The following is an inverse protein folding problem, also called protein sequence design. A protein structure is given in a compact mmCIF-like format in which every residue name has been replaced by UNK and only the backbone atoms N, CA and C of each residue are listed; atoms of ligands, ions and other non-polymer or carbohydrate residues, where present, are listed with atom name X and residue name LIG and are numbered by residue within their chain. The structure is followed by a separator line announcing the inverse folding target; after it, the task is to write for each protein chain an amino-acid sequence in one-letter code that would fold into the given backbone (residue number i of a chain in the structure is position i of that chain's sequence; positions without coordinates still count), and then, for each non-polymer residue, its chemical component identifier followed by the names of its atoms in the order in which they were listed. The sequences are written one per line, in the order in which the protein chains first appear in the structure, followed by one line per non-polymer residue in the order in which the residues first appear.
data_IF_183384875838
#
_entry.id   IF_183384875838
#
_cell.length_a   1.000
_cell.length_b   1.000
_cell.length_c   1.000
_cell.angle_alpha   90.00
_cell.angle_beta   90.00
_cell.angle_gamma   90.00
#
_symmetry.space_group_name_H-M   'P 1'
#
loop_
_entity.id
_entity.type
_entity.pdbx_description
1 polymer ?
#
# COMPACT_ATOMS: atom_id res chain seq x y z
N UNK A 1 6.69 -28.40 -34.88
CA UNK A 1 5.00 -27.95 -33.61
C UNK A 1 6.29 -26.97 -33.31
N UNK A 2 5.56 -26.11 -33.55
CA UNK A 2 6.34 -24.93 -32.21
C UNK A 2 5.35 -24.82 -30.98
N UNK A 3 6.07 -25.04 -30.30
CA UNK A 3 5.54 -24.87 -28.37
C UNK A 3 5.22 -23.22 -28.28
N UNK A 4 4.12 -22.99 -28.59
CA UNK A 4 3.63 -21.41 -28.49
C UNK A 4 3.32 -21.60 -27.07
N UNK A 5 4.61 -21.10 -26.45
CA UNK A 5 4.38 -20.88 -25.07
C UNK A 5 3.61 -19.99 -24.69
N UNK A 6 2.26 -20.59 -24.02
CA UNK A 6 1.59 -19.83 -23.51
C UNK A 6 1.72 -18.54 -22.51
N UNK A 7 1.69 -17.27 -23.76
CA UNK A 7 2.07 -16.13 -22.56
C UNK A 7 1.26 -15.99 -21.65
N UNK A 8 1.47 -16.91 -20.39
CA UNK A 8 0.66 -16.17 -18.95
C UNK A 8 0.82 -14.86 -18.76
N UNK A 9 -0.35 -13.93 -19.10
CA UNK A 9 -0.50 -12.84 -19.00
C UNK A 9 -0.85 -12.48 -17.87
N UNK A 10 0.09 -10.92 -17.23
CA UNK A 10 0.14 -10.38 -16.34
C UNK A 10 -0.88 -10.32 -15.28
N UNK A 11 -0.68 -10.78 -14.11
CA UNK A 11 -2.50 -10.82 -13.23
C UNK A 11 -2.60 -8.97 -13.11
N UNK A 12 -3.52 -8.38 -13.70
CA UNK A 12 -3.94 -7.28 -13.38
C UNK A 12 -4.42 -6.72 -11.97
N UNK A 13 -3.78 -5.74 -11.48
CA UNK A 13 -3.32 -5.80 -9.56
C UNK A 13 -4.27 -4.65 -9.76
N UNK A 14 -4.59 -3.35 -10.72
CA UNK A 14 -5.15 -2.30 -10.95
C UNK A 14 -7.09 -2.41 -10.81
N UNK A 15 -7.51 -3.38 -10.78
CA UNK A 15 -8.82 -3.83 -10.71
C UNK A 15 -9.76 -2.60 -9.46
N UNK A 16 -8.88 -2.70 -8.57
CA UNK A 16 -9.36 -2.21 -7.10
C UNK A 16 -9.13 -0.88 -6.93
N UNK A 17 -7.97 -0.38 -8.00
CA UNK A 17 -7.67 1.22 -8.11
C UNK A 17 -8.59 2.11 -8.83
N UNK A 18 -9.77 1.26 -9.12
CA UNK A 18 -10.86 2.53 -10.06
C UNK A 18 -12.24 2.11 -9.11
N UNK A 19 -13.17 3.32 -9.41
CA UNK A 19 -14.48 3.03 -8.81
C UNK A 19 -14.88 1.84 -9.59
N UNK A 20 -15.68 1.10 -9.00
CA UNK A 20 -16.44 -0.11 -9.35
C UNK A 20 -17.72 0.58 -10.39
N UNK A 21 -17.29 0.27 -11.51
CA UNK A 21 -18.78 0.81 -12.29
C UNK A 21 -19.76 -0.56 -12.71
N UNK A 22 -21.07 -0.59 -13.22
CA UNK A 22 -21.77 -1.10 -13.41
C UNK A 22 -22.77 -2.32 -12.36
N UNK A 23 -23.34 -3.47 -12.56
CA UNK A 23 -23.92 -4.05 -11.78
C UNK A 23 -22.87 -5.34 -11.20
N UNK A 24 -23.01 -5.79 -9.94
CA UNK A 24 -22.16 -6.85 -9.47
C UNK A 24 -22.78 -7.81 -10.38
N UNK A 25 -22.15 -9.15 -10.80
CA UNK A 25 -22.28 -10.45 -11.05
C UNK A 25 -22.31 -11.15 -9.87
N UNK A 26 -23.98 -11.91 -9.37
CA UNK A 26 -23.81 -12.54 -8.53
C UNK A 26 -22.96 -13.57 -8.23
N UNK A 27 -22.67 -14.52 -6.99
CA UNK A 27 -21.90 -15.66 -6.54
C UNK A 27 -23.45 -16.19 -6.30
N UNK A 28 -23.60 -17.46 -7.25
CA UNK A 28 -24.84 -18.11 -6.72
C UNK A 28 -24.43 -19.47 -5.53
N UNK A 29 -24.86 -19.34 -4.40
CA UNK A 29 -24.56 -19.84 -3.39
C UNK A 29 -25.94 -21.21 -2.88
N UNK A 30 -26.82 -21.03 -3.98
CA UNK A 30 -28.20 -21.88 -3.84
C UNK A 30 -28.10 -23.11 -3.56
N UNK A 31 -27.11 -23.43 -4.12
CA UNK A 31 -27.21 -25.26 -4.19
C UNK A 31 -25.36 -25.86 -3.62
N UNK A 32 -24.51 -25.02 -2.68
CA UNK A 32 -23.50 -24.93 -2.05
C UNK A 32 -22.61 -23.91 -2.44
N UNK A 33 -21.56 -23.78 -1.80
CA UNK A 33 -20.46 -22.89 -2.01
C UNK A 33 -19.83 -23.01 -3.56
N UNK A 34 -19.72 -21.69 -3.64
CA UNK A 34 -19.41 -21.40 -5.44
C UNK A 34 -18.11 -21.76 -5.73
N UNK A 35 -18.12 -23.14 -7.16
CA UNK A 35 -17.30 -24.01 -7.25
C UNK A 35 -15.74 -23.27 -7.31
N UNK A 36 -16.36 -21.70 -8.36
CA UNK A 36 -15.09 -20.42 -8.42
C UNK A 36 -14.27 -20.91 -7.13
N UNK A 37 -14.90 -19.92 -6.10
CA UNK A 37 -14.39 -19.06 -4.92
C UNK A 37 -13.78 -20.63 -4.35
N UNK A 38 -13.97 -21.97 -4.37
CA UNK A 38 -13.53 -23.06 -3.60
C UNK A 38 -12.26 -23.37 -4.44
N UNK A 39 -12.00 -23.07 -5.82
CA UNK A 39 -11.09 -23.57 -6.68
C UNK A 39 -9.87 -22.46 -6.05
N UNK A 40 -10.19 -21.10 -5.81
CA UNK A 40 -8.87 -19.99 -4.98
C UNK A 40 -8.55 -20.42 -3.91
N UNK A 41 -9.93 -20.79 -3.37
CA UNK A 41 -9.71 -21.29 -1.81
C UNK A 41 -8.75 -22.87 -1.89
N UNK A 42 -8.88 -23.30 -2.61
CA UNK A 42 -7.93 -24.37 -2.92
C UNK A 42 -6.60 -24.22 -3.07
N UNK A 43 -6.36 -22.85 -4.26
CA UNK A 43 -5.19 -22.73 -4.67
C UNK A 43 -4.16 -22.25 -3.50
N UNK A 44 -4.96 -21.24 -2.59
CA UNK A 44 -4.48 -21.05 -1.40
C UNK A 44 -4.26 -22.15 -0.35
N UNK A 45 -4.67 -22.98 0.04
CA UNK A 45 -4.33 -24.16 0.81
C UNK A 45 -2.95 -24.64 0.27
N UNK A 46 -2.81 -24.93 -1.06
CA UNK A 46 -1.61 -25.54 -1.74
C UNK A 46 -0.42 -24.61 -1.74
N UNK A 47 -0.72 -23.31 -1.56
CA UNK A 47 0.38 -22.43 -1.19
C UNK A 47 0.71 -22.02 -2.45
N UNK A 48 -0.15 -22.05 -3.82
CA UNK A 48 -0.11 -21.28 -5.14
C UNK A 48 -0.96 -20.30 -5.40
N UNK A 49 -0.08 -19.25 -4.49
CA UNK A 49 -0.38 -17.71 -4.56
C UNK A 49 -0.83 -17.04 -5.79
N UNK A 50 0.43 -17.10 -6.50
CA UNK A 50 -0.05 -16.32 -7.76
C UNK A 50 -1.39 -17.15 -8.66
N UNK A 51 -1.55 -18.20 -8.87
CA UNK A 51 -2.60 -19.04 -9.62
C UNK A 51 -3.78 -18.55 -8.56
N UNK A 52 -3.57 -18.12 -7.28
CA UNK A 52 -4.99 -18.07 -6.61
C UNK A 52 -5.01 -16.71 -6.84
N UNK A 53 -4.35 -15.52 -6.89
CA UNK A 53 -4.27 -14.26 -7.37
C UNK A 53 -5.18 -14.14 -8.73
N UNK A 54 -4.24 -15.08 -9.53
CA UNK A 54 -4.85 -15.04 -11.03
C UNK A 54 -6.58 -15.21 -11.50
N UNK A 55 -6.87 -16.69 -10.36
CA UNK A 55 -7.59 -16.86 -10.30
C UNK A 55 -9.38 -16.26 -9.95
N UNK A 56 -8.71 -15.28 -8.95
CA UNK A 56 -9.32 -13.89 -8.41
C UNK A 56 -9.31 -12.51 -8.94
N UNK A 57 -8.45 -12.34 -10.13
CA UNK A 57 -8.44 -11.28 -10.66
C UNK A 57 -9.47 -11.64 -11.75
N UNK A 58 -9.49 -12.92 -12.30
CA UNK A 58 -10.66 -13.17 -12.95
C UNK A 58 -11.64 -13.39 -13.03
N UNK A 59 -12.13 -13.54 -11.69
CA UNK A 59 -13.63 -13.10 -11.46
C UNK A 59 -13.85 -11.39 -11.19
N UNK A 60 -13.02 -11.24 -11.18
CA UNK A 60 -13.29 -9.54 -10.69
C UNK A 60 -13.41 -8.91 -12.03
N UNK A 61 -12.85 -9.36 -12.85
CA UNK A 61 -12.51 -8.95 -14.22
C UNK A 61 -13.71 -9.40 -15.10
N UNK A 62 -14.50 -10.34 -14.52
CA UNK A 62 -15.94 -10.63 -14.54
C UNK A 62 -17.19 -9.53 -14.37
N UNK A 63 -16.55 -8.83 -13.21
CA UNK A 63 -17.77 -7.70 -12.32
C UNK A 63 -18.27 -9.12 -11.49
N UNK A 64 -17.45 -10.16 -11.09
CA UNK A 64 -18.01 -10.43 -9.47
C UNK A 64 -17.25 -9.52 -8.51
N UNK A 65 -17.93 -9.12 -7.44
CA UNK A 65 -17.80 -8.48 -6.40
C UNK A 65 -17.34 -8.87 -5.08
N UNK A 66 -16.61 -10.23 -4.86
CA UNK A 66 -17.13 -10.56 -3.31
C UNK A 66 -15.70 -10.42 -2.78
N UNK A 67 -16.04 -10.13 -1.23
CA UNK A 67 -14.95 -9.73 -0.61
C UNK A 67 -13.84 -10.53 -0.34
N UNK A 68 -14.16 -12.11 -0.51
CA UNK A 68 -13.60 -13.16 0.06
C UNK A 68 -12.58 -13.56 -1.41
N UNK A 69 -12.33 -12.67 -2.29
CA UNK A 69 -11.60 -12.53 -3.35
C UNK A 69 -10.11 -11.24 -3.20
N UNK A 70 -10.44 -10.17 -2.15
CA UNK A 70 -9.21 -9.46 -1.80
C UNK A 70 -8.14 -9.77 -1.17
N UNK A 71 -8.25 -11.12 -0.11
CA UNK A 71 -6.70 -11.87 0.20
C UNK A 71 -6.26 -12.20 -0.69
N UNK A 72 -6.94 -13.62 -1.21
CA UNK A 72 -6.01 -14.44 -2.43
C UNK A 72 -5.40 -13.20 -3.48
N UNK A 73 -6.21 -12.27 -4.16
CA UNK A 73 -6.10 -11.48 -5.17
C UNK A 73 -4.20 -10.36 -4.34
N UNK A 74 -4.52 -9.52 -3.32
CA UNK A 74 -3.75 -8.77 -2.76
C UNK A 74 -2.14 -9.77 -2.53
N UNK A 75 -2.74 -10.59 -1.79
CA UNK A 75 -1.54 -11.26 -1.52
C UNK A 75 -0.46 -12.21 -2.33
N UNK A 76 -1.23 -12.36 -3.66
CA UNK A 76 -0.33 -12.56 -4.91
C UNK A 76 0.17 -11.71 -5.49
N UNK A 77 -0.28 -10.07 -5.34
CA UNK A 77 0.37 -8.94 -5.79
C UNK A 77 1.56 -9.38 -4.78
N UNK A 78 1.58 -8.81 -3.70
CA UNK A 78 2.94 -9.01 -2.55
C UNK A 78 3.93 -10.36 -2.67
N UNK A 79 3.09 -11.40 -2.95
CA UNK A 79 4.40 -12.60 -3.33
C UNK A 79 4.89 -12.53 -4.99
N UNK A 80 4.52 -11.75 -5.31
CA UNK A 80 5.08 -11.32 -6.91
C UNK A 80 5.61 -10.29 -7.12
N UNK A 81 5.46 -8.92 -6.42
CA UNK A 81 6.22 -8.31 -5.95
C UNK A 81 7.15 -7.10 -5.23
N UNK A 82 6.74 -7.93 -4.04
CA UNK A 82 7.23 -7.60 -2.82
C UNK A 82 7.50 -6.44 -2.25
N UNK A 83 8.46 -5.60 -1.83
CA UNK A 83 7.82 -4.81 -1.09
C UNK A 83 7.38 -2.98 -2.26
N UNK A 84 8.27 -3.49 -3.41
CA UNK A 84 7.05 -3.11 -4.33
C UNK A 84 5.48 -3.05 -4.63
N UNK A 85 4.78 -4.01 -4.06
CA UNK A 85 3.61 -4.40 -4.21
C UNK A 85 2.81 -3.43 -2.97
N UNK A 86 3.70 -2.66 -2.26
CA UNK A 86 3.26 -2.10 -0.99
C UNK A 86 2.13 -1.12 -1.21
N UNK A 87 2.30 -0.21 -2.41
CA UNK A 87 1.75 0.70 -2.36
C UNK A 87 0.48 0.81 -3.15
N UNK A 88 0.39 -0.36 -3.90
CA UNK A 88 -1.00 -0.42 -4.94
C UNK A 88 -1.67 -1.51 -3.95
N UNK A 89 -1.34 -2.12 -3.32
CA UNK A 89 -1.68 -3.12 -2.12
C UNK A 89 -2.81 -2.03 -1.44
N UNK A 90 -2.23 -1.68 -0.51
CA UNK A 90 -2.44 -0.16 0.50
C UNK A 90 -3.26 0.64 0.22
N UNK A 91 -3.49 0.93 -0.96
CA UNK A 91 -4.55 1.98 -1.55
C UNK A 91 -5.50 1.11 -2.65
N UNK A 92 -5.42 -0.15 -2.69
CA UNK A 92 -6.28 -1.26 -3.37
C UNK A 92 -7.44 -0.75 -2.17
N UNK A 93 -6.71 -1.93 -1.02
CA UNK A 93 -7.16 -2.14 0.34
C UNK A 93 -8.19 -0.96 1.27
N UNK A 94 -7.54 0.17 0.79
CA UNK A 94 -8.32 1.36 1.51
C UNK A 94 -9.44 1.86 0.85
N UNK A 95 -9.13 1.16 -0.68
CA UNK A 95 -10.78 2.02 -1.74
C UNK A 95 -11.43 0.71 -1.57
N UNK A 96 -11.34 -0.40 -1.65
CA UNK A 96 -12.16 -1.41 -1.18
C UNK A 96 -13.06 -1.49 -0.17
N UNK A 97 -12.37 -0.66 0.80
CA UNK A 97 -12.95 -0.68 2.44
C UNK A 97 -13.72 0.75 2.68
N UNK A 98 -13.65 1.57 1.53
CA UNK A 98 -14.22 2.71 1.89
C UNK A 98 -15.02 3.16 0.59
N UNK A 99 -13.86 3.20 -0.96
CA UNK A 99 -15.56 3.68 -1.74
C UNK A 99 -15.84 2.70 -2.41
N UNK A 100 -15.41 1.39 -2.37
CA UNK A 100 -15.75 0.51 -3.36
C UNK A 100 -16.65 -0.25 -2.40
N UNK A 101 -16.67 -0.18 -1.01
CA UNK A 101 -17.80 -0.92 -0.11
C UNK A 101 -18.93 -2.03 -0.41
N UNK A 102 -19.72 -1.06 -0.90
CA UNK A 102 -21.01 -1.20 -1.30
C UNK A 102 -21.32 -1.95 -2.27
N UNK A 103 -20.30 -1.99 -3.27
CA UNK A 103 -20.42 -3.04 -4.55
C UNK A 103 -20.06 -4.28 -4.15
N UNK A 104 -19.44 -4.09 -3.09
CA UNK A 104 -19.42 -5.89 -2.91
C UNK A 104 -19.99 -6.43 -2.05
N UNK A 105 -20.47 -7.72 -1.91
CA UNK A 105 -20.81 -9.13 -1.87
C UNK A 105 -20.12 -9.99 -0.94
N UNK A 106 -20.94 -10.51 -0.37
CA UNK A 106 -22.17 -11.41 -0.64
C UNK A 106 -22.93 -10.25 0.81
N UNK A 107 -24.25 -9.77 0.91
CA UNK A 107 -24.61 -8.87 1.53
C UNK A 107 -25.19 -9.42 2.90
N UNK A 108 -25.14 -8.85 4.01
CA UNK A 108 -25.34 -9.69 5.72
C UNK A 108 -23.90 -10.04 6.09
N UNK A 109 -23.12 -11.10 4.95
CA UNK A 109 -21.69 -11.66 5.12
C UNK A 109 -20.88 -11.17 5.39
N UNK A 110 -20.73 -10.05 4.59
CA UNK A 110 -19.49 -9.17 4.09
C UNK A 110 -18.47 -8.97 5.34
N UNK A 111 -18.99 -8.63 6.00
CA UNK A 111 -18.52 -7.53 7.67
C UNK A 111 -17.29 -8.89 7.99
N UNK A 112 -18.42 -10.05 8.25
CA UNK A 112 -17.70 -11.10 8.61
C UNK A 112 -16.43 -12.10 7.60
N UNK A 113 -16.65 -12.17 6.69
CA UNK A 113 -15.73 -12.65 5.08
C UNK A 113 -14.86 -11.66 5.18
N UNK A 114 -14.80 -10.54 5.20
CA UNK A 114 -13.84 -9.40 4.41
C UNK A 114 -12.52 -9.32 6.18
N UNK A 115 -13.25 -9.70 7.68
CA UNK A 115 -12.71 -9.77 8.51
C UNK A 115 -11.44 -10.58 8.67
N UNK A 116 -12.22 -11.82 8.31
CA UNK A 116 -11.81 -13.43 7.50
C UNK A 116 -10.60 -12.77 7.33
N UNK A 117 -10.69 -12.51 5.78
CA UNK A 117 -9.72 -12.21 4.50
C UNK A 117 -9.11 -11.50 4.87
N UNK A 118 -9.12 -10.65 5.89
CA UNK A 118 -7.94 -9.34 5.70
C UNK A 118 -7.05 -9.98 6.90
N UNK A 119 -7.41 -10.79 8.11
CA UNK A 119 -7.03 -11.75 9.15
C UNK A 119 -5.49 -11.93 8.36
N UNK A 120 -6.11 -13.32 7.39
CA UNK A 120 -5.54 -13.86 6.78
C UNK A 120 -4.08 -13.53 6.21
N UNK A 121 -4.31 -11.90 5.09
CA UNK A 121 -3.88 -11.60 4.23
C UNK A 121 -2.94 -10.91 5.39
N UNK A 122 -2.84 -10.03 6.38
CA UNK A 122 -1.99 -9.89 7.25
C UNK A 122 -1.20 -10.45 7.87
N UNK A 123 -1.52 -11.68 8.31
CA UNK A 123 -1.08 -13.00 9.09
C UNK A 123 -0.13 -13.38 8.06
N UNK A 124 -0.66 -13.57 6.64
CA UNK A 124 0.29 -13.66 5.46
C UNK A 124 1.61 -13.48 4.90
N UNK A 125 1.34 -11.87 5.13
CA UNK A 125 2.27 -10.94 4.81
C UNK A 125 3.38 -10.69 5.84
N UNK A 126 2.83 -10.77 7.45
CA UNK A 126 3.56 -10.83 8.44
C UNK A 126 4.42 -11.84 8.70
N UNK A 127 4.09 -13.30 8.57
CA UNK A 127 5.05 -14.55 8.15
C UNK A 127 6.00 -14.51 7.29
N UNK A 128 5.39 -13.87 5.73
CA UNK A 128 6.03 -13.94 4.52
C UNK A 128 7.32 -12.79 5.41
N UNK A 129 7.44 -12.07 5.46
CA UNK A 129 8.09 -11.10 6.23
C UNK A 129 9.09 -11.48 6.83
N UNK A 130 8.69 -11.86 8.45
CA UNK A 130 9.60 -12.66 9.10
C UNK A 130 10.51 -13.75 8.77
N UNK A 131 10.20 -14.85 7.66
CA UNK A 131 10.29 -16.33 7.32
C UNK A 131 11.94 -15.46 6.59
N UNK A 132 11.61 -14.55 5.40
CA UNK A 132 12.69 -14.47 4.73
C UNK A 132 13.61 -13.57 5.58
N UNK A 133 13.09 -12.74 6.12
CA UNK A 133 14.03 -11.84 6.77
C UNK A 133 15.26 -12.95 8.04
N UNK A 134 15.16 -13.72 8.54
CA UNK A 134 15.33 -15.27 9.23
C UNK A 134 16.22 -15.80 8.20
N UNK A 135 15.85 -15.89 7.24
CA UNK A 135 16.42 -17.03 6.64
C UNK A 135 17.42 -15.78 5.62
N UNK A 136 17.41 -14.78 5.78
CA UNK A 136 17.82 -13.94 4.94
C UNK A 136 19.00 -14.11 3.63
N UNK A 137 17.70 -14.95 3.02
CA UNK A 137 17.63 -15.00 1.64
C UNK A 137 17.40 -14.17 0.28
N UNK A 138 17.80 -14.84 -0.83
CA UNK A 138 17.59 -14.03 -1.69
C UNK A 138 16.57 -12.86 -1.98
N UNK A 139 15.29 -13.43 -1.32
CA UNK A 139 13.96 -12.69 -1.41
C UNK A 139 14.29 -11.60 -0.79
N UNK A 140 14.92 -11.91 0.23
CA UNK A 140 15.27 -11.07 1.56
C UNK A 140 16.01 -9.83 1.11
N UNK A 141 17.61 -10.15 0.44
CA UNK A 141 18.47 -9.22 -0.24
C UNK A 141 17.35 -8.69 -1.07
N UNK A 142 16.70 -9.19 -2.10
CA UNK A 142 16.37 -8.34 -2.89
C UNK A 142 15.07 -7.20 -2.43
N UNK A 143 14.33 -7.60 -1.04
CA UNK A 143 13.93 -6.43 -0.59
C UNK A 143 14.44 -5.18 0.29
N UNK A 144 15.82 -5.58 0.16
CA UNK A 144 16.67 -4.50 0.91
C UNK A 144 17.28 -4.15 0.00
N UNK A 145 17.52 -4.52 -1.72
CA UNK A 145 17.89 -3.67 -2.77
C UNK A 145 17.62 -2.09 -2.86
N UNK A 146 18.04 -1.47 -3.35
CA UNK A 146 18.11 -0.28 -3.28
C UNK A 146 17.02 0.03 -4.20
N UNK A 147 16.05 1.26 -4.23
CA UNK A 147 14.58 1.54 -4.63
C UNK A 147 13.09 0.99 -3.90
N UNK A 148 13.65 -0.31 -2.75
CA UNK A 148 12.60 -0.38 -2.22
C UNK A 148 12.00 0.37 -0.94
N UNK A 149 12.87 1.15 -0.69
CA UNK A 149 12.94 2.11 0.42
C UNK A 149 11.63 2.85 0.24
N UNK A 150 11.11 3.58 -1.19
CA UNK A 150 10.10 4.51 -1.35
C UNK A 150 8.69 3.70 -1.49
N UNK A 151 8.68 2.87 -2.14
CA UNK A 151 7.44 1.88 -2.20
C UNK A 151 7.12 1.56 0.00
N UNK A 152 7.88 1.55 0.41
CA UNK A 152 7.71 0.85 1.40
C UNK A 152 7.28 2.30 2.43
N UNK A 153 7.86 3.38 2.31
CA UNK A 153 7.50 4.76 3.06
C UNK A 153 6.07 5.47 2.34
N UNK A 154 6.23 4.93 0.78
CA UNK A 154 4.78 5.54 0.79
C UNK A 154 3.70 4.66 1.18
N UNK A 155 3.51 3.31 1.60
CA UNK A 155 2.85 2.35 2.04
C UNK A 155 2.73 2.73 3.27
N UNK A 156 3.58 3.37 4.81
CA UNK A 156 3.35 3.78 5.69
C UNK A 156 2.42 4.92 5.99
N UNK A 157 2.70 6.02 4.40
CA UNK A 157 1.87 6.54 4.78
C UNK A 157 0.50 7.02 5.04
N UNK A 158 -0.09 5.51 4.07
CA UNK A 158 -1.66 5.09 4.18
C UNK A 158 -1.80 4.21 4.93
N UNK A 159 -0.97 4.40 6.14
CA UNK A 159 -1.23 3.45 7.55
C UNK A 159 -2.12 3.85 8.32
N UNK A 160 -2.26 5.49 8.44
CA UNK A 160 -3.68 5.82 9.91
C UNK A 160 -4.28 5.42 9.28
N UNK A 161 -4.59 6.40 7.54
CA UNK A 161 -5.90 6.44 6.83
C UNK A 161 -6.93 4.60 7.04
N UNK A 162 -5.53 3.76 6.77
CA UNK A 162 -6.35 2.46 6.22
C UNK A 162 -6.71 1.84 8.08
N UNK A 163 -5.88 1.87 8.88
CA UNK A 163 -6.29 1.90 10.41
C UNK A 163 -7.84 2.23 10.48
N UNK A 164 -8.00 3.80 10.07
CA UNK A 164 -9.32 4.18 10.34
C UNK A 164 -10.43 3.22 9.92
N UNK A 165 -10.12 3.01 8.10
CA UNK A 165 -11.13 2.55 7.38
C UNK A 165 -11.33 1.22 7.95
N UNK A 166 -10.00 0.52 8.56
CA UNK A 166 -10.70 -1.26 9.30
C UNK A 166 -11.30 -0.82 10.46
N UNK A 167 -11.21 0.50 11.65
CA UNK A 167 -11.50 0.30 12.64
C UNK A 167 -13.11 0.55 12.30
N UNK A 168 -13.54 1.05 11.26
CA UNK A 168 -15.23 1.29 11.23
C UNK A 168 -15.75 0.09 10.46
N UNK A 169 -15.12 -0.83 10.18
CA UNK A 169 -15.85 -1.67 9.77
C UNK A 169 -16.45 -3.20 11.29
N UNK A 170 -17.30 -3.39 11.29
CA UNK A 170 -18.65 -3.89 12.06
C UNK A 170 -17.89 -5.61 12.77
N UNK A 171 -16.71 -5.17 13.85
CA UNK A 171 -16.76 -6.32 14.73
C UNK A 171 -14.88 -6.81 13.71
N UNK A 172 -14.55 -5.42 13.22
CA UNK A 172 -13.00 -6.09 12.90
C UNK A 172 -11.94 -5.66 13.97
N UNK A 173 -11.14 -7.39 13.43
CA UNK A 173 -10.29 -7.79 14.26
C UNK A 173 -8.87 -7.68 14.01
N UNK A 174 -8.47 -6.65 12.83
CA UNK A 174 -7.88 -6.06 11.81
C UNK A 174 -7.02 -5.00 11.86
N UNK A 175 -7.51 -4.20 12.86
CA UNK A 175 -6.57 -3.41 13.38
C UNK A 175 -5.08 -3.53 13.94
N UNK A 176 -5.18 -4.37 14.86
CA UNK A 176 -3.94 -4.41 15.78
C UNK A 176 -2.65 -5.13 14.90
N UNK A 177 -3.46 -6.54 13.89
CA UNK A 177 -2.66 -6.80 13.13
C UNK A 177 -2.07 -6.01 11.79
N UNK A 178 -2.86 -5.13 11.69
CA UNK A 178 -2.35 -4.14 10.35
C UNK A 178 -1.26 -3.18 11.61
N UNK A 179 -1.26 -2.97 12.47
CA UNK A 179 -0.27 -2.12 13.14
C UNK A 179 1.15 -2.94 13.75
N UNK A 180 0.88 -3.46 14.01
CA UNK A 180 1.82 -4.80 13.87
C UNK A 180 2.92 -5.10 12.26
N UNK A 181 1.97 -5.11 11.39
CA UNK A 181 2.86 -5.44 10.48
C UNK A 181 3.46 -3.66 10.04
N UNK A 182 2.66 -2.68 9.91
CA UNK A 182 3.37 -1.06 9.46
C UNK A 182 4.93 -1.30 10.83
N UNK A 183 4.45 -1.50 11.81
CA UNK A 183 5.95 -1.34 12.52
C UNK A 183 6.76 -2.51 12.24
N UNK A 184 6.61 -3.35 11.72
CA UNK A 184 7.64 -4.42 10.94
C UNK A 184 7.99 -3.98 10.05
N UNK A 185 7.41 -3.34 9.08
CA UNK A 185 7.58 -2.84 7.67
C UNK A 185 8.50 -1.21 8.07
N UNK A 186 7.86 -0.84 8.97
CA UNK A 186 9.05 0.82 9.67
C UNK A 186 10.32 0.19 9.92
N UNK A 187 10.23 -0.65 10.83
CA UNK A 187 11.76 -1.15 11.15
C UNK A 187 12.53 -2.18 9.98
N UNK A 188 11.58 -2.51 8.88
CA UNK A 188 12.44 -3.19 7.52
C UNK A 188 13.01 -1.47 7.00
N UNK A 189 11.93 -0.96 6.53
CA UNK A 189 12.64 0.31 6.31
C UNK A 189 14.00 1.09 6.09
N UNK A 190 14.16 0.78 7.71
CA UNK A 190 15.56 1.86 8.44
C UNK A 190 16.51 1.04 8.06
N UNK A 191 16.34 -0.28 7.36
CA UNK A 191 17.30 -1.72 7.40
C UNK A 191 17.69 -0.56 5.49
N UNK A 192 16.75 -0.24 5.29
CA UNK A 192 17.14 -0.10 3.45
C UNK A 192 17.43 1.00 3.11
N UNK A 193 18.71 1.12 1.85
CA UNK A 193 18.87 2.36 1.77
C UNK A 193 17.91 3.27 1.09
N UNK A 194 18.19 4.74 1.42
CA UNK A 194 17.37 5.89 0.99
C UNK A 194 18.27 6.28 -0.21
N UNK A 195 18.16 6.34 -1.14
CA UNK A 195 17.88 7.04 -2.10
C UNK A 195 17.39 8.51 -2.14
N UNK A 196 17.99 9.63 -2.03
CA UNK A 196 16.69 10.88 -1.83
C UNK A 196 16.12 11.00 -3.30
N UNK A 197 15.57 11.71 -3.25
CA UNK A 197 15.06 12.23 -4.98
C UNK A 197 15.81 13.26 -5.24
N UNK A 198 16.35 13.15 -7.03
CA UNK A 198 17.10 13.77 -7.16
C UNK A 198 16.61 15.03 -7.04
N UNK A 199 17.85 16.02 -6.85
CA UNK A 199 17.51 17.47 -6.26
C UNK A 199 17.31 18.20 -7.66
N UNK A 200 15.91 19.04 -7.57
CA UNK A 200 15.45 19.58 -8.22
C UNK A 200 16.61 20.90 -8.66
N UNK A 201 17.34 20.64 -10.04
CA UNK A 201 18.26 22.34 -10.53
C UNK A 201 17.53 23.68 -10.03
N UNK A 202 16.17 23.73 -10.11
CA UNK A 202 15.73 24.68 -9.68
C UNK A 202 15.70 25.27 -8.65
N UNK A 203 16.03 24.31 -7.50
CA UNK A 203 15.54 24.39 -6.11
C UNK A 203 16.62 25.07 -5.93
N UNK A 204 17.93 24.72 -6.46
CA UNK A 204 19.45 25.04 -5.87
C UNK A 204 19.70 26.12 -7.06
N UNK A 205 19.12 27.09 -7.59
CA UNK A 205 19.28 27.85 -8.49
C UNK A 205 18.53 29.05 -7.54
N UNK A 206 17.18 28.91 -6.57
CA UNK A 206 16.77 30.32 -5.94
C UNK A 206 17.63 29.81 -4.57
N UNK A 207 18.34 29.19 -4.11
CA UNK A 207 19.13 29.34 -2.75
C UNK A 207 20.31 30.01 -2.83
N UNK A 208 20.93 29.94 -3.97
CA UNK A 208 22.24 30.87 -4.55
C UNK A 208 21.92 31.79 -4.91
N UNK A 209 20.67 32.94 -5.23
CA UNK A 209 20.23 34.31 -5.56
C UNK A 209 20.73 34.99 -4.38
N UNK A 210 21.84 36.05 -4.55
CA UNK A 210 22.59 37.41 -3.77
C UNK A 210 20.99 37.78 -3.03
N UNK A 211 20.96 38.32 -1.74
CA UNK A 211 20.05 39.23 -1.35
C UNK A 211 20.68 40.29 -2.15
N UNK A 212 20.26 40.81 -2.93
CA UNK A 212 20.76 42.90 -3.41
C UNK A 212 19.70 43.31 -2.22
N UNK A 213 21.29 43.90 -1.54
CA UNK A 213 20.65 44.68 -0.48
C UNK A 213 20.34 46.13 -1.00
N UNK A 214 19.19 46.78 -1.34
CA UNK A 214 19.00 47.91 -1.73
C UNK A 214 19.16 49.06 -0.51
N UNK A 215 20.25 49.55 -0.13
CA UNK A 215 20.10 50.45 0.76
C UNK A 215 20.68 51.95 0.15
N UNK A 216 19.28 51.90 -0.45
CA UNK A 216 19.60 53.85 -1.06
C UNK A 216 19.68 54.50 0.39
N UNK A 217 20.16 55.86 0.26
CA UNK A 217 20.34 56.89 1.07
C UNK A 217 19.39 57.52 1.75
N UNK A 218 19.76 58.27 3.17
CA UNK A 218 18.82 59.49 3.57
C UNK A 218 18.99 59.57 5.13
N UNK A 219 19.91 60.50 6.12
CA UNK A 219 20.07 61.94 5.74
C UNK A 219 19.87 62.82 7.32
N UNK A 220 20.99 63.56 7.67
CA UNK A 220 21.32 64.39 8.36
C UNK A 220 20.88 64.70 9.55
N UNK A 221 21.57 64.93 11.10
CA UNK A 221 21.47 65.80 11.84
C UNK A 221 21.48 65.90 13.00
N UNK A 222 22.25 66.29 13.56
CA UNK A 222 22.40 67.42 14.84
C UNK A 222 23.14 66.69 16.41
N UNK A 223 24.59 67.00 16.39
CA UNK A 223 24.84 67.59 17.64
C UNK A 223 24.32 67.48 19.01
N UNK A 224 25.18 66.39 19.79
CA UNK A 224 24.99 66.63 21.35
C UNK A 224 25.89 67.01 22.47
N UNK A 225 25.76 68.50 22.63
CA UNK A 225 26.80 68.77 23.34
C UNK A 225 26.49 68.71 25.11
N UNK A 226 27.56 67.66 25.70
CA UNK A 226 27.96 66.78 27.30
C UNK A 226 27.54 68.27 27.75
N UNK A 227 27.11 68.29 28.94
CA UNK A 227 27.28 68.44 30.61
C UNK A 227 28.09 67.40 31.17
N UNK A 228 29.23 68.39 31.99
CA UNK A 228 30.46 67.34 33.23
C UNK A 228 30.17 67.79 34.38
N UNK A 229 29.19 67.50 35.24
CA UNK A 229 29.27 67.56 36.42
C UNK A 229 30.29 67.33 37.06
N UNK A 230 30.31 68.28 38.10
CA UNK A 230 30.79 68.21 39.69
C UNK A 230 31.83 69.38 40.31
N UNK A 231 31.52 69.99 41.23
CA UNK A 231 32.14 70.23 42.43
C UNK A 231 32.44 69.05 43.55
#
# INVERSE_FOLDING_TARGET
MGDAALVIEAVDFSLLDAPFTGTPVPIDETEGPDPRLEAITGLVAKGSYAEAARAAEALLRTGVRDVRLLGPYLFGLFVSDGMKALPVLFRSLSRSLTENWDAFGPPGKKPIFVDTGLRWLLKMMSKTLEHHTRLKDAQWQAWNAVGNREPIDEALRMGDPLIAALGALPKSACVDPLRTLLGTLRSHAQGVPYLPPPEDPQAKALAIAPDEEDDDEDGDDEEEARPAARA
#
